data_IF_924435929738
#
_entry.id   IF_924435929738
#
_cell.length_a   1.000
_cell.length_b   1.000
_cell.length_c   1.000
_cell.angle_alpha   90.00
_cell.angle_beta   90.00
_cell.angle_gamma   90.00
#
_symmetry.space_group_name_H-M   'P 1'
#
loop_
_entity.id
_entity.type
_entity.pdbx_description
1 polymer ?
#
# COMPACT_ATOMS: atom_id res chain seq x y z
N UNK A 1 -5.55 -4.55 -7.05
CA UNK A 1 -6.90 -3.98 -6.20
C UNK A 1 -7.24 -4.65 -4.96
N UNK A 2 -6.38 -4.58 -4.40
CA UNK A 2 -6.01 -4.85 -2.96
C UNK A 2 -5.68 -4.34 -2.11
N UNK A 3 -6.26 -4.32 -0.64
CA UNK A 3 -6.05 -3.59 0.69
C UNK A 3 -4.40 -3.66 1.02
N UNK A 4 -3.40 -4.49 0.26
CA UNK A 4 -2.61 -4.27 0.83
C UNK A 4 -1.51 -3.32 -0.34
N UNK A 5 -2.05 -3.01 -1.56
CA UNK A 5 -1.35 -2.30 -2.24
C UNK A 5 -0.80 -0.88 -1.93
N UNK A 6 0.59 -0.39 -2.23
CA UNK A 6 1.44 0.28 -1.77
C UNK A 6 0.89 1.82 -2.46
N UNK A 7 -0.41 2.31 -1.60
CA UNK A 7 -0.68 3.73 -1.95
C UNK A 7 0.57 4.87 -2.19
N UNK A 8 1.16 4.92 -1.62
CA UNK A 8 1.96 5.94 -1.28
C UNK A 8 3.42 5.37 -1.31
N UNK A 9 4.34 5.77 -1.93
CA UNK A 9 5.88 5.65 -2.17
C UNK A 9 6.67 6.67 -1.60
N UNK A 10 6.71 6.55 -0.80
CA UNK A 10 8.25 7.68 -0.34
C UNK A 10 9.34 7.20 -0.22
N UNK A 11 9.80 8.15 -1.07
CA UNK A 11 11.43 8.02 -1.34
C UNK A 11 12.63 9.18 -1.12
N UNK A 12 14.00 8.72 -0.25
CA UNK A 12 14.75 10.08 0.09
C UNK A 12 15.23 10.36 -1.26
N UNK A 13 15.58 11.70 -0.74
CA UNK A 13 16.04 13.19 -1.88
C UNK A 13 17.04 12.20 -2.32
N UNK A 14 17.93 11.73 -1.98
CA UNK A 14 19.29 11.27 -2.67
C UNK A 14 19.38 9.89 -3.58
N UNK A 15 18.15 9.05 -3.91
CA UNK A 15 17.66 8.33 -4.54
C UNK A 15 16.02 8.50 -5.61
N UNK A 16 15.59 9.60 -5.28
CA UNK A 16 14.72 9.80 -5.86
C UNK A 16 14.21 9.84 -7.43
N UNK A 17 14.96 10.62 -7.77
CA UNK A 17 14.97 10.52 -9.37
C UNK A 17 15.60 9.32 -10.47
N UNK A 18 16.44 8.23 -9.81
CA UNK A 18 16.88 7.36 -9.94
C UNK A 18 15.37 6.14 -9.79
N UNK A 19 15.10 6.78 -8.78
CA UNK A 19 13.93 5.66 -8.41
C UNK A 19 12.73 5.44 -9.30
N UNK A 20 12.20 7.33 -9.64
CA UNK A 20 11.49 7.42 -10.22
C UNK A 20 11.26 7.04 -12.04
N UNK A 21 12.26 7.27 -12.11
CA UNK A 21 13.11 6.68 -13.69
C UNK A 21 12.45 4.99 -13.71
N UNK A 22 13.21 4.43 -13.06
CA UNK A 22 13.22 3.08 -12.81
C UNK A 22 11.60 2.45 -12.79
N UNK A 23 11.09 3.33 -12.07
CA UNK A 23 9.38 2.81 -11.87
C UNK A 23 8.58 2.89 -12.68
N UNK A 24 9.03 4.47 -13.45
CA UNK A 24 8.19 4.70 -14.97
C UNK A 24 8.80 3.46 -15.92
N UNK A 25 10.13 3.55 -16.42
CA UNK A 25 10.38 1.98 -16.89
C UNK A 25 9.91 0.72 -16.73
N UNK A 26 9.95 0.41 -15.23
CA UNK A 26 9.30 -0.82 -14.98
C UNK A 26 7.61 -0.76 -14.98
N UNK A 27 6.69 0.43 -15.03
CA UNK A 27 5.07 0.62 -15.14
C UNK A 27 4.99 0.41 -16.55
N UNK A 28 5.69 1.33 -17.45
CA UNK A 28 5.37 1.01 -18.75
C UNK A 28 5.84 0.07 -19.68
N UNK A 29 6.94 -1.27 -18.79
CA UNK A 29 6.96 -2.42 -19.81
C UNK A 29 6.02 -3.56 -18.95
N UNK A 30 4.40 -3.06 -18.37
CA UNK A 30 3.83 -4.39 -17.95
C UNK A 30 2.92 -4.57 -19.02
N UNK A 31 2.57 -5.62 -18.98
CA UNK A 31 1.69 -6.11 -20.12
C UNK A 31 0.06 -6.28 -19.53
N UNK A 32 -1.05 -4.94 -19.74
CA UNK A 32 -1.82 -4.54 -19.73
C UNK A 32 -2.73 -5.31 -20.89
N UNK A 33 -3.59 -6.17 -20.38
CA UNK A 33 -4.61 -7.43 -21.38
C UNK A 33 -5.46 -8.05 -20.51
N UNK A 34 -6.07 -8.89 -21.29
CA UNK A 34 -7.08 -9.97 -20.31
C UNK A 34 -6.25 -10.91 -19.60
N UNK A 35 -7.26 -11.26 -18.29
CA UNK A 35 -6.48 -11.99 -17.29
C UNK A 35 -6.57 -13.51 -17.56
N UNK A 36 -7.10 -13.59 -18.88
CA UNK A 36 -6.90 -14.78 -19.77
C UNK A 36 -5.85 -15.29 -20.13
N UNK A 37 -5.35 -14.33 -20.30
CA UNK A 37 -4.02 -14.40 -21.93
C UNK A 37 -2.76 -14.31 -20.73
N UNK A 38 -1.67 -15.07 -21.26
CA UNK A 38 -0.77 -15.85 -21.15
C UNK A 38 0.35 -14.51 -20.90
N UNK A 39 1.16 -14.24 -20.05
CA UNK A 39 1.97 -12.99 -19.65
C UNK A 39 1.52 -11.52 -19.59
N UNK A 40 0.20 -12.05 -19.25
CA UNK A 40 -0.37 -10.09 -19.28
C UNK A 40 -0.33 -9.87 -17.56
N UNK A 41 -0.07 -8.93 -16.68
CA UNK A 41 0.49 -8.18 -15.80
C UNK A 41 -0.49 -7.63 -15.42
N UNK A 42 -1.28 -6.87 -15.71
CA UNK A 42 -2.21 -5.86 -15.45
C UNK A 42 -3.53 -6.19 -16.16
N UNK A 43 -4.41 -6.49 -15.20
CA UNK A 43 -5.90 -6.66 -15.84
C UNK A 43 -6.94 -5.16 -15.76
N UNK A 44 -8.18 -5.27 -15.66
CA UNK A 44 -8.85 -4.11 -15.91
C UNK A 44 -9.39 -4.07 -14.21
N UNK A 45 -9.43 -2.57 -14.52
CA UNK A 45 -10.38 -2.60 -12.80
C UNK A 45 -11.72 -3.04 -12.61
N UNK A 46 -12.15 -3.04 -11.18
CA UNK A 46 -13.48 -3.88 -11.76
C UNK A 46 -14.93 -3.47 -12.25
N UNK A 47 -14.65 -2.15 -12.57
CA UNK A 47 -15.98 -1.34 -13.08
C UNK A 47 -15.38 -0.15 -13.67
N UNK A 48 -16.46 0.62 -14.41
CA UNK A 48 -16.44 2.21 -14.86
C UNK A 48 -15.95 3.09 -14.02
N UNK A 49 -17.22 2.84 -12.63
CA UNK A 49 -16.66 3.65 -11.55
C UNK A 49 -15.54 3.84 -10.82
N UNK A 50 -14.48 2.94 -10.88
CA UNK A 50 -12.83 2.37 -10.29
C UNK A 50 -12.18 3.18 -11.30
N UNK A 51 -12.68 3.01 -13.22
CA UNK A 51 -11.78 4.08 -13.92
C UNK A 51 -11.94 5.45 -13.63
N UNK A 52 -13.19 5.66 -13.19
CA UNK A 52 -13.47 7.38 -12.93
C UNK A 52 -12.87 7.79 -11.61
N UNK A 53 -13.25 6.65 -10.81
CA UNK A 53 -12.35 7.57 -9.70
C UNK A 53 -10.65 7.63 -9.58
N UNK A 54 -9.73 6.54 -10.78
CA UNK A 54 -8.77 6.88 -10.85
C UNK A 54 -8.44 7.96 -11.47
N UNK A 55 -9.29 8.48 -12.94
CA UNK A 55 -9.04 9.42 -13.36
C UNK A 55 -8.97 11.05 -12.23
N UNK A 56 -10.23 10.60 -11.82
CA UNK A 56 -10.56 12.20 -10.27
C UNK A 56 -9.27 12.52 -9.81
N UNK A 57 -8.37 10.94 -9.44
CA UNK A 57 -7.43 10.91 -8.67
C UNK A 57 -6.08 12.22 -9.25
N UNK A 58 -5.69 11.62 -10.74
CA UNK A 58 -4.95 11.84 -11.32
C UNK A 58 -5.40 13.50 -11.91
N UNK A 59 -6.25 14.03 -12.22
CA UNK A 59 -6.81 14.81 -12.39
C UNK A 59 -6.03 15.95 -10.78
N UNK A 60 -6.94 15.64 -9.65
CA UNK A 60 -6.45 16.52 -8.29
C UNK A 60 -5.02 16.01 -8.75
N UNK A 61 -4.34 15.13 -8.52
CA UNK A 61 -2.30 15.39 -8.84
C UNK A 61 -1.93 16.51 -9.49
N UNK A 62 -2.04 16.71 -10.50
CA UNK A 62 -1.93 17.33 -11.86
C UNK A 62 -2.57 18.77 -11.43
N UNK A 63 -3.21 19.10 -11.03
CA UNK A 63 -4.13 20.28 -10.72
C UNK A 63 -3.28 20.75 -9.71
N UNK A 64 -2.34 19.93 -8.74
CA UNK A 64 -1.77 20.37 -7.71
C UNK A 64 0.23 20.28 -7.75
N UNK A 65 0.17 20.35 -9.06
CA UNK A 65 2.03 19.88 -9.14
C UNK A 65 2.58 18.55 -9.64
N UNK A 66 1.44 17.43 -9.33
CA UNK A 66 1.88 16.43 -9.39
C UNK A 66 2.14 16.22 -11.08
N UNK A 67 3.42 15.49 -11.83
CA UNK A 67 4.05 15.17 -12.93
C UNK A 67 3.59 13.56 -13.23
N UNK A 68 2.95 13.28 -14.16
CA UNK A 68 2.98 11.77 -15.01
C UNK A 68 4.02 11.48 -15.40
N UNK A 69 4.61 10.80 -14.97
CA UNK A 69 6.19 10.02 -15.94
C UNK A 69 6.10 8.84 -16.56
N UNK A 70 4.21 8.28 -16.31
CA UNK A 70 4.21 7.14 -16.95
C UNK A 70 2.68 6.51 -17.13
N UNK A 71 1.60 6.48 -18.63
CA UNK A 71 0.72 5.94 -18.29
C UNK A 71 0.15 7.35 -18.33
N UNK A 72 -1.47 7.38 -17.33
CA UNK A 72 -1.86 8.39 -17.03
C UNK A 72 -3.13 8.66 -17.70
N UNK A 73 -4.11 7.61 -18.27
CA UNK A 73 -5.18 7.47 -19.19
C UNK A 73 -5.50 6.17 -19.18
N UNK A 74 -6.58 6.10 -20.06
CA UNK A 74 -7.15 4.99 -20.45
C UNK A 74 -6.53 4.54 -21.24
N UNK A 75 -6.65 2.96 -20.88
CA UNK A 75 -5.98 2.01 -22.06
C UNK A 75 -6.57 2.21 -23.70
N UNK A 76 -5.83 2.17 -24.70
CA UNK A 76 -6.35 1.58 -26.17
C UNK A 76 -7.63 0.42 -25.87
N UNK A 77 -7.56 -0.92 -25.22
CA UNK A 77 -8.30 -1.49 -25.37
C UNK A 77 -9.85 -0.98 -24.98
N UNK A 78 -10.16 -0.09 -24.05
CA UNK A 78 -11.49 0.54 -24.13
C UNK A 78 -11.65 -0.07 -22.13
N UNK A 79 -12.96 -0.08 -22.50
CA UNK A 79 -13.94 -0.94 -21.21
C UNK A 79 -13.41 -0.27 -19.80
N UNK A 80 -12.82 -1.01 -18.85
CA UNK A 80 -12.26 -0.79 -17.15
C UNK A 80 -10.96 -0.88 -17.50
N UNK A 81 -10.14 -0.75 -18.62
CA UNK A 81 -8.79 -0.90 -18.45
C UNK A 81 -8.36 0.56 -18.47
N UNK A 82 -7.04 0.48 -17.88
CA UNK A 82 -6.13 1.93 -17.38
C UNK A 82 -4.69 1.83 -17.94
N UNK A 83 -3.90 2.55 -17.91
CA UNK A 83 -2.37 2.49 -17.95
C UNK A 83 -1.74 2.65 -16.71
N UNK A 84 -0.97 1.68 -16.50
CA UNK A 84 -0.23 1.72 -15.25
C UNK A 84 0.31 3.14 -15.30
N UNK A 85 0.50 3.58 -14.28
CA UNK A 85 0.53 5.01 -13.99
C UNK A 85 1.90 5.34 -12.76
N UNK A 86 2.20 6.41 -13.44
CA UNK A 86 3.34 6.54 -12.10
C UNK A 86 3.24 8.54 -12.26
N UNK A 87 3.38 9.00 -11.01
CA UNK A 87 3.01 10.54 -10.43
C UNK A 87 4.61 11.12 -9.91
N UNK A 88 4.92 11.35 -10.34
CA UNK A 88 6.14 11.99 -9.18
C UNK A 88 5.63 13.45 -8.89
N UNK A 89 6.38 13.88 -7.97
CA UNK A 89 6.21 14.84 -7.18
C UNK A 89 4.87 15.35 -6.04
N UNK A 90 4.54 13.93 -5.89
CA UNK A 90 3.35 13.92 -5.04
C UNK A 90 3.84 15.20 -3.48
N UNK A 91 2.65 15.48 -3.30
CA UNK A 91 2.62 16.25 -1.93
C UNK A 91 1.54 15.66 -1.05
N UNK A 92 1.45 16.04 0.12
CA UNK A 92 0.20 16.02 1.30
C UNK A 92 -0.65 16.50 0.62
N UNK A 93 -0.97 17.71 -0.68
CA UNK A 93 -1.63 18.68 -0.38
C UNK A 93 -2.69 17.46 -1.84
N UNK A 94 -2.08 16.57 -1.78
CA UNK A 94 -3.12 15.28 -3.18
C UNK A 94 -4.34 14.77 -2.19
N UNK A 95 -5.07 14.23 -3.15
CA UNK A 95 -6.18 13.29 -2.41
C UNK A 95 -5.57 11.84 -2.09
N UNK A 96 -4.82 11.29 -2.88
CA UNK A 96 -4.16 10.18 -2.34
C UNK A 96 -3.17 10.28 -0.63
N UNK A 97 -3.03 11.36 -0.23
CA UNK A 97 -3.05 11.30 0.47
C UNK A 97 -3.97 11.00 2.04
N UNK A 98 -4.96 10.95 2.22
CA UNK A 98 -6.03 10.37 2.80
C UNK A 98 -6.79 9.54 2.02
N UNK A 99 -7.21 9.13 0.45
CA UNK A 99 -7.53 8.42 0.19
C UNK A 99 -7.08 6.92 -0.83
N UNK A 100 -7.57 5.77 -0.08
CA UNK A 100 -7.04 4.83 -1.30
C UNK A 100 -6.93 4.57 -2.42
N UNK A 101 -6.34 4.33 -3.45
CA UNK A 101 -5.72 3.85 -4.43
C UNK A 101 -6.36 2.87 -4.87
N UNK A 102 -7.61 1.94 -5.05
CA UNK A 102 -8.15 0.86 -5.45
C UNK A 102 -7.35 0.52 -7.20
N UNK A 103 -6.65 1.11 -7.77
CA UNK A 103 -6.48 1.12 -9.05
C UNK A 103 -4.60 1.06 -9.71
N UNK A 104 -4.46 1.19 -10.66
CA UNK A 104 -2.95 1.32 -10.94
C UNK A 104 -1.84 2.63 -11.25
N UNK A 105 -2.45 3.04 -9.80
CA UNK A 105 -1.50 4.17 -9.75
C UNK A 105 -0.72 4.51 -8.64
N UNK A 106 0.82 5.28 -9.17
CA UNK A 106 1.87 4.83 -8.19
C UNK A 106 2.43 6.33 -8.04
N UNK A 107 1.56 7.01 -6.87
CA UNK A 107 2.41 8.89 -6.29
C UNK A 107 3.53 8.76 -5.39
N UNK A 108 4.59 9.08 -6.38
CA UNK A 108 5.77 9.37 -5.76
C UNK A 108 6.22 10.76 -5.09
N UNK A 109 6.45 10.49 -3.87
CA UNK A 109 6.89 11.38 -2.64
C UNK A 109 8.24 11.45 -2.34
N UNK A 110 8.85 12.84 -2.31
CA UNK A 110 10.18 12.66 -1.40
C UNK A 110 10.40 13.23 -0.43
N UNK A 111 11.35 12.50 0.45
CA UNK A 111 11.69 13.20 1.95
C UNK A 111 13.05 13.09 1.95
N UNK A 112 13.46 13.96 2.60
CA UNK A 112 14.99 14.33 3.51
C UNK A 112 15.31 13.51 4.14
N UNK A 113 14.67 13.11 5.31
CA UNK A 113 15.55 12.37 6.79
C UNK A 113 14.08 10.75 6.76
N UNK A 114 14.51 9.82 7.59
CA UNK A 114 13.63 8.82 8.29
C UNK A 114 12.53 9.44 9.13
N UNK A 115 12.92 10.70 9.94
CA UNK A 115 11.74 10.92 10.87
C UNK A 115 10.69 11.61 10.01
N UNK A 116 11.04 12.00 8.72
CA UNK A 116 10.13 12.78 8.43
C UNK A 116 9.50 11.74 7.96
N UNK A 117 10.02 10.58 6.88
CA UNK A 117 9.47 8.93 5.97
C UNK A 117 8.33 8.58 7.22
N UNK A 118 8.76 8.48 8.43
CA UNK A 118 8.12 7.69 9.06
C UNK A 118 6.80 8.67 9.71
N UNK A 119 7.21 10.21 9.64
CA UNK A 119 5.71 10.98 10.22
C UNK A 119 5.18 10.82 8.98
N UNK A 120 5.29 11.38 7.98
CA UNK A 120 4.30 10.70 6.57
C UNK A 120 3.76 9.65 6.64
N UNK A 121 4.74 8.43 6.38
CA UNK A 121 3.75 7.17 6.51
C UNK A 121 2.83 7.16 7.66
N UNK A 122 2.93 7.41 8.94
CA UNK A 122 1.86 7.43 9.65
C UNK A 122 0.80 8.52 9.59
N UNK A 123 1.04 9.61 8.84
CA UNK A 123 -0.21 10.61 8.75
C UNK A 123 -1.09 10.11 7.68
N UNK A 124 -2.20 8.99 8.60
CA UNK A 124 -3.03 8.51 7.38
C UNK A 124 -4.34 8.04 8.81
N UNK A 125 -4.88 7.60 8.73
CA UNK A 125 -6.13 7.11 9.39
C UNK A 125 -6.29 5.38 9.05
N UNK A 126 -5.74 5.21 8.43
CA UNK A 126 -5.13 3.61 8.12
C UNK A 126 -4.30 3.48 8.77
N UNK A 127 -3.56 2.24 8.85
CA UNK A 127 -2.46 1.26 9.36
C UNK A 127 -2.68 -0.28 9.10
N UNK A 128 -2.87 -0.41 7.58
CA UNK A 128 -2.97 -2.02 7.47
C UNK A 128 -1.41 -2.45 7.10
N UNK A 129 -1.01 -2.40 5.85
CA UNK A 129 0.01 -2.56 5.40
C UNK A 129 1.55 -1.57 5.49
N UNK A 130 2.38 -1.90 5.53
CA UNK A 130 3.63 -1.03 5.45
C UNK A 130 4.89 -1.22 4.66
N UNK A 131 5.66 -1.19 3.49
CA UNK A 131 6.84 -1.80 3.51
C UNK A 131 8.23 -0.71 3.42
N UNK A 132 8.97 -0.77 3.96
CA UNK A 132 10.73 -0.28 3.45
C UNK A 132 12.07 -1.03 3.38
N UNK A 133 12.56 -0.40 2.26
CA UNK A 133 13.84 -0.74 1.83
C UNK A 133 15.02 0.00 2.66
N UNK A 134 15.89 -1.03 3.00
CA UNK A 134 16.94 -0.67 3.71
C UNK A 134 18.20 -1.41 3.83
N UNK A 135 19.40 -1.03 3.65
CA UNK A 135 20.78 -1.93 3.68
C UNK A 135 21.31 -1.26 5.20
N UNK A 136 21.15 -0.63 6.36
CA UNK A 136 20.84 -0.18 7.41
C UNK A 136 20.35 -1.18 8.44
N UNK A 137 20.52 -1.71 9.12
CA UNK A 137 20.03 -3.03 9.99
C UNK A 137 19.39 -2.10 11.65
N UNK A 138 20.04 -0.89 11.76
CA UNK A 138 19.28 -0.22 12.91
C UNK A 138 18.35 0.95 12.78
N UNK A 139 18.69 1.18 10.96
CA UNK A 139 17.97 2.16 10.50
C UNK A 139 15.97 0.99 10.64
N UNK A 140 16.37 -0.51 10.08
CA UNK A 140 15.23 -1.54 10.06
C UNK A 140 14.61 -1.55 11.45
N UNK A 141 15.56 -1.47 12.29
CA UNK A 141 14.92 -1.65 13.72
C UNK A 141 13.69 -0.51 13.85
N UNK A 142 14.41 0.63 13.97
CA UNK A 142 13.67 2.27 14.01
C UNK A 142 12.81 2.31 13.36
N UNK A 143 12.49 2.44 12.33
CA UNK A 143 11.72 2.47 11.05
C UNK A 143 10.46 1.37 11.25
N UNK A 144 10.93 0.04 11.31
CA UNK A 144 9.58 -0.99 11.87
C UNK A 144 8.47 -0.24 12.91
N UNK A 145 9.91 -0.13 14.38
CA UNK A 145 9.17 0.02 15.43
C UNK A 145 8.28 1.53 15.78
N UNK A 146 8.73 2.35 14.47
CA UNK A 146 8.00 3.74 14.31
C UNK A 146 6.37 3.67 13.64
N UNK A 147 6.85 2.50 13.04
CA UNK A 147 5.55 2.55 11.60
C UNK A 147 4.29 2.19 12.85
N UNK A 148 3.21 2.77 12.30
CA UNK A 148 1.77 2.08 13.18
C UNK A 148 0.88 1.53 12.23
N UNK A 149 0.87 0.15 12.10
CA UNK A 149 1.01 -0.30 11.12
C UNK A 149 0.62 -2.11 11.46
N UNK A 150 -0.35 -2.72 11.10
CA UNK A 150 -0.20 -3.86 11.40
C UNK A 150 0.53 -4.86 10.89
N UNK A 151 0.95 -4.37 9.58
CA UNK A 151 2.03 -5.48 8.85
C UNK A 151 3.25 -4.00 8.47
N UNK A 152 4.46 -5.29 8.69
CA UNK A 152 5.59 -4.33 8.32
C UNK A 152 6.22 -5.17 7.10
N UNK A 153 6.75 -4.91 6.13
CA UNK A 153 7.71 -5.50 5.52
C UNK A 153 8.84 -5.14 4.90
N UNK A 154 9.91 -5.60 5.76
CA UNK A 154 11.54 -5.12 5.33
C UNK A 154 12.15 -5.61 4.09
N UNK A 155 12.30 -4.96 3.24
CA UNK A 155 13.42 -5.38 2.23
C UNK A 155 12.78 -6.52 1.18
N UNK A 156 11.06 -6.24 1.51
CA UNK A 156 10.14 -7.00 0.80
C UNK A 156 8.72 -6.79 0.79
N UNK A 157 8.18 -7.47 -0.41
CA UNK A 157 7.38 -6.52 -0.75
C UNK A 157 5.45 -7.12 -0.71
N UNK A 158 5.89 -8.49 -0.71
CA UNK A 158 5.34 -9.71 -0.33
C UNK A 158 5.37 -10.24 0.70
N UNK A 159 4.06 -9.70 1.50
CA UNK A 159 4.87 -10.41 3.15
C UNK A 159 3.39 -11.15 3.78
N UNK A 160 2.26 -11.31 2.96
CA UNK A 160 0.85 -11.96 3.08
C UNK A 160 1.21 -13.78 3.62
N UNK A 161 1.01 -14.07 4.33
CA UNK A 161 1.42 -15.61 4.52
C UNK A 161 0.22 -16.23 5.72
N UNK A 162 -0.42 -17.36 5.61
CA UNK A 162 -1.48 -17.51 7.11
C UNK A 162 -0.81 -18.34 7.74
N UNK A 163 0.15 -18.42 8.24
CA UNK A 163 1.01 -18.45 9.54
C UNK A 163 1.44 -17.54 10.17
N UNK A 164 0.98 -15.99 9.62
CA UNK A 164 1.52 -14.75 10.20
C UNK A 164 0.39 -14.00 10.40
N UNK A 165 -0.15 -13.14 11.87
CA UNK A 165 -1.13 -12.19 11.68
C UNK A 165 -1.49 -11.44 10.66
N UNK A 166 -2.73 -11.60 10.25
CA UNK A 166 -2.85 -10.54 9.28
C UNK A 166 -4.09 -9.23 9.71
N UNK A 167 -3.77 -8.06 9.14
CA UNK A 167 -4.94 -7.24 10.12
C UNK A 167 -4.50 -5.89 10.65
N UNK A 168 -5.00 -4.68 10.22
CA UNK A 168 -4.57 -3.55 10.61
C UNK A 168 -4.78 -3.20 12.60
N UNK A 169 -4.24 -1.57 12.47
CA UNK A 169 -4.35 -0.78 13.85
C UNK A 169 -5.10 0.25 13.16
N UNK A 170 -5.57 1.44 13.86
CA UNK A 170 -6.16 2.73 13.57
C UNK A 170 -7.93 1.97 12.93
N UNK A 171 -7.93 3.01 11.96
CA UNK A 171 -9.46 2.46 11.13
C UNK A 171 -9.21 1.58 10.08
N UNK A 172 -8.11 0.64 10.17
CA UNK A 172 -7.98 -0.31 9.37
C UNK A 172 -8.51 -1.66 9.80
N UNK A 173 -9.35 -1.70 10.70
CA UNK A 173 -9.83 -2.91 11.34
C UNK A 173 -9.29 -2.98 12.88
N UNK A 174 -10.14 -4.44 13.57
CA UNK A 174 -9.66 -4.61 14.70
C UNK A 174 -9.30 -6.51 14.72
N UNK A 175 -8.50 -7.17 15.66
CA UNK A 175 -8.55 -8.24 15.16
C UNK A 175 -7.47 -8.66 14.62
N UNK A 176 -7.60 -10.19 14.28
CA UNK A 176 -6.25 -10.46 13.70
C UNK A 176 -6.79 -12.34 12.63
N UNK A 177 -6.44 -12.14 11.52
CA UNK A 177 -6.51 -13.16 10.36
C UNK A 177 -5.13 -13.81 10.52
N UNK A 178 -5.45 -15.37 10.32
CA UNK A 178 -4.15 -15.94 10.27
C UNK A 178 -3.23 -16.07 11.70
N UNK A 179 -1.93 -16.90 11.38
CA UNK A 179 -1.24 -17.15 12.56
C UNK A 179 -1.67 -17.94 13.77
N UNK A 180 -1.33 -17.69 15.00
CA UNK A 180 -1.88 -18.84 16.24
C UNK A 180 -2.92 -17.44 16.44
N UNK A 181 -3.19 -16.30 16.38
CA UNK A 181 -4.21 -15.23 16.85
C UNK A 181 -5.37 -15.16 16.16
N UNK A 182 -5.68 -15.83 14.56
CA UNK A 182 -6.78 -15.90 14.20
C UNK A 182 -8.12 -16.38 14.84
N UNK A 183 -7.38 -17.75 15.46
CA UNK A 183 -8.70 -18.66 16.37
C UNK A 183 -8.91 -17.58 17.67
N UNK A 184 -8.47 -16.86 17.77
CA UNK A 184 -8.69 -16.00 19.70
C UNK A 184 -10.29 -14.82 18.91
N UNK A 185 -10.43 -14.58 17.70
CA UNK A 185 -11.32 -13.66 17.85
C UNK A 185 -13.07 -14.46 17.59
N UNK A 186 -12.91 -16.22 17.37
CA UNK A 186 -13.62 -17.11 17.63
C UNK A 186 -13.80 -18.27 18.97
N UNK A 187 -12.82 -17.59 19.75
CA UNK A 187 -12.82 -18.86 21.20
C UNK A 187 -14.24 -17.77 22.02
N UNK A 188 -14.54 -18.29 23.15
CA UNK A 188 -14.90 -17.66 24.89
C UNK A 188 -13.78 -18.46 25.37
N UNK A 189 -13.54 -17.19 26.37
CA UNK A 189 -12.65 -17.96 27.47
C UNK A 189 -13.77 -18.15 28.59
N UNK A 190 -13.66 -19.17 29.45
CA UNK A 190 -14.09 -19.71 30.63
C UNK A 190 -13.45 -19.71 31.63
N UNK A 191 -13.58 -19.06 32.47
CA UNK A 191 -12.73 -19.57 34.03
C UNK A 191 -13.70 -20.46 34.83
N UNK A 192 -13.45 -21.31 36.03
CA UNK A 192 -13.75 -22.54 37.02
C UNK A 192 -13.18 -22.41 37.63
N UNK A 193 -13.85 -21.71 38.78
CA UNK A 193 -13.19 -22.35 40.16
C UNK A 193 -13.64 -23.52 40.67
N UNK A 194 -13.43 -24.56 41.06
CA UNK A 194 -13.84 -25.45 41.59
C UNK A 194 -13.65 -25.25 43.25
N UNK A 195 -14.63 -24.55 44.28
CA UNK A 195 -14.46 -24.80 45.76
C UNK A 195 -14.91 -25.93 46.20
N UNK A 196 -14.59 -26.04 47.96
CA UNK A 196 -15.50 -27.34 48.34
C UNK A 196 -14.76 -28.65 48.34
N UNK A 197 -13.10 -28.72 47.96
CA UNK A 197 -12.58 -29.84 48.16
C UNK A 197 -12.10 -30.59 49.38
N UNK A 198 -12.18 -29.85 50.15
CA UNK A 198 -11.91 -30.27 51.67
C UNK A 198 -10.33 -31.14 51.59
N UNK A 199 -9.67 -30.90 50.82
CA UNK A 199 -7.95 -31.20 51.01
C UNK A 199 -7.27 -30.47 52.30
#
# INVERSE_FOLDING_TARGET
>A
QTCVCTNRFLVQAGVYDKFVEKLAAASNALKVGSGLEDGVQQGPLIDEKAVEKVEELIADATSKGGKIVAGGKRHALGGSFFQPTVIANATPKMRFMKEEIFGPVAPVFKFETEEEAVALANDTEFGLACYFYTGDLGRAFRVMEGLKYGMVGVNEGLITTPEAPFGGVKESGLGKEGGHQGIEDYLDTKYVCIGGLGL
#
